data_IF_366664739547
#
_entry.id   IF_366664739547
#
_cell.length_a   1.000
_cell.length_b   1.000
_cell.length_c   1.000
_cell.angle_alpha   90.00
_cell.angle_beta   90.00
_cell.angle_gamma   90.00
#
_symmetry.space_group_name_H-M   'P 1'
#
loop_
_entity.id
_entity.type
_entity.pdbx_description
1 polymer ?
#
# COMPACT_ATOMS: atom_id res chain seq x y z
N UNK A 1 4.17 47.24 67.90
CA UNK A 1 2.99 46.85 67.87
C UNK A 1 2.69 45.78 67.94
N UNK A 2 2.00 45.03 68.73
CA UNK A 2 0.84 44.12 68.82
C UNK A 2 0.96 42.49 69.00
N UNK A 3 1.51 41.71 69.33
CA UNK A 3 1.43 40.51 70.00
C UNK A 3 -0.18 40.29 70.34
N UNK A 4 -0.57 38.46 70.66
CA UNK A 4 -1.22 37.92 71.10
C UNK A 4 -2.54 37.40 70.03
N UNK A 5 -3.42 36.48 70.78
CA UNK A 5 -3.08 35.33 71.33
C UNK A 5 -3.67 33.92 70.85
N UNK A 6 -3.99 33.16 71.72
CA UNK A 6 -4.44 32.02 71.82
C UNK A 6 -5.95 32.22 72.09
N UNK A 7 -6.86 30.98 71.43
CA UNK A 7 -8.22 30.99 72.15
C UNK A 7 -8.06 29.42 72.10
N UNK A 8 -8.30 28.55 73.65
CA UNK A 8 -8.66 27.46 73.62
C UNK A 8 -9.78 27.51 74.75
N UNK A 9 -10.63 26.23 74.04
CA UNK A 9 -11.81 26.11 74.67
C UNK A 9 -12.18 24.77 74.26
N UNK A 10 -11.71 23.40 74.96
CA UNK A 10 -12.75 22.61 76.06
C UNK A 10 -14.29 22.35 75.65
N UNK A 11 -14.14 21.15 75.20
CA UNK A 11 -14.42 19.84 76.32
C UNK A 11 -15.65 19.60 76.34
N UNK A 12 -16.46 18.71 75.81
CA UNK A 12 -17.30 18.30 76.26
C UNK A 12 -17.94 16.41 75.59
N UNK A 13 -18.37 15.53 76.68
CA UNK A 13 -18.30 14.10 77.00
C UNK A 13 -18.14 13.10 75.44
N UNK A 14 -17.00 12.28 76.42
CA UNK A 14 -17.18 10.54 76.16
C UNK A 14 -18.68 10.50 76.55
N UNK A 15 -18.98 9.57 75.28
CA UNK A 15 -19.90 8.25 75.43
C UNK A 15 -18.93 7.63 74.83
N UNK A 16 -19.10 6.46 75.62
CA UNK A 16 -19.10 5.20 74.86
C UNK A 16 -20.02 4.62 74.43
N UNK A 17 -19.52 4.00 73.49
CA UNK A 17 -20.68 2.64 72.80
C UNK A 17 -19.69 1.85 72.11
N UNK A 18 -19.13 0.67 72.48
CA UNK A 18 -18.69 -0.34 71.73
C UNK A 18 -20.28 -0.94 70.92
N UNK A 19 -20.03 -0.95 70.08
CA UNK A 19 -20.90 -1.72 69.18
C UNK A 19 -19.79 -2.44 68.23
N UNK A 20 -19.66 -3.56 68.35
CA UNK A 20 -18.44 -4.64 67.28
C UNK A 20 -19.68 -4.58 66.02
N UNK A 21 -19.30 -3.48 64.82
CA UNK A 21 -19.61 -3.73 63.81
C UNK A 21 -18.64 -5.10 62.84
N UNK A 22 -18.80 -5.55 62.49
CA UNK A 22 -18.23 -7.14 62.24
C UNK A 22 -17.67 -6.57 60.68
N UNK A 23 -16.33 -6.82 60.43
CA UNK A 23 -15.58 -6.73 58.82
C UNK A 23 -16.80 -6.96 57.68
N UNK A 24 -17.23 -6.53 57.21
CA UNK A 24 -18.03 -6.90 55.97
C UNK A 24 -16.68 -6.41 54.94
N UNK A 25 -16.29 -7.09 54.92
CA UNK A 25 -15.44 -6.76 53.48
C UNK A 25 -16.20 -6.92 52.27
N UNK A 26 -16.31 -5.50 51.63
CA UNK A 26 -17.47 -5.16 50.62
C UNK A 26 -16.91 -5.91 49.53
N UNK A 27 -17.53 -6.48 48.74
CA UNK A 27 -16.23 -7.19 47.40
C UNK A 27 -15.79 -6.10 46.41
N UNK A 28 -14.60 -6.18 46.44
CA UNK A 28 -13.56 -5.58 45.92
C UNK A 28 -14.30 -5.40 44.13
N UNK A 29 -14.66 -4.37 43.91
CA UNK A 29 -15.26 -4.12 42.72
C UNK A 29 -13.44 -4.02 41.92
N UNK A 30 -13.23 -5.40 41.06
CA UNK A 30 -12.35 -5.29 40.43
C UNK A 30 -12.88 -3.85 39.12
N UNK A 31 -11.76 -2.67 39.15
CA UNK A 31 -12.32 -2.04 38.05
C UNK A 31 -12.38 -3.00 36.93
N UNK A 32 -13.22 -2.90 35.85
CA UNK A 32 -13.31 -3.65 34.81
C UNK A 32 -12.46 -2.98 33.57
N UNK A 33 -11.72 -4.00 33.11
CA UNK A 33 -11.01 -3.51 32.36
C UNK A 33 -11.14 -2.62 31.02
N UNK A 34 -10.70 -1.42 31.25
CA UNK A 34 -11.23 -0.47 30.51
C UNK A 34 -11.02 -1.23 29.32
N UNK A 35 -12.43 -1.34 28.46
CA UNK A 35 -12.01 -1.93 27.48
C UNK A 35 -11.40 -0.77 26.59
N UNK A 36 -10.13 -0.76 25.95
CA UNK A 36 -9.11 0.04 24.82
C UNK A 36 -10.06 -0.73 23.43
N UNK A 37 -11.29 0.23 23.42
CA UNK A 37 -11.79 0.62 22.20
C UNK A 37 -10.80 0.74 20.89
N UNK A 38 -10.47 0.04 20.34
CA UNK A 38 -9.34 -0.32 19.96
C UNK A 38 -10.57 -0.04 18.28
N UNK A 39 -9.64 1.21 17.87
CA UNK A 39 -9.82 2.58 16.68
C UNK A 39 -10.40 1.24 15.30
N UNK A 40 -11.30 1.13 15.32
CA UNK A 40 -11.56 0.47 13.74
C UNK A 40 -10.27 0.62 13.12
N UNK A 41 -9.44 1.54 12.83
CA UNK A 41 -8.40 2.62 12.19
C UNK A 41 -7.24 1.56 12.21
N UNK A 42 -6.83 0.69 13.28
CA UNK A 42 -5.95 -0.54 13.67
C UNK A 42 -5.59 -0.90 12.42
N UNK A 43 -6.66 -1.17 11.39
CA UNK A 43 -6.39 -2.34 10.35
C UNK A 43 -6.64 -1.48 9.36
N UNK A 44 -6.25 -0.02 9.02
CA UNK A 44 -6.90 0.93 8.00
C UNK A 44 -5.11 1.68 7.13
N UNK A 45 -3.65 0.87 7.54
CA UNK A 45 -3.04 1.73 7.41
C UNK A 45 -2.37 2.13 6.03
N UNK A 46 -2.52 3.66 5.76
CA UNK A 46 -1.87 3.82 4.23
C UNK A 46 -1.03 2.90 3.76
N UNK A 47 -1.02 2.83 2.74
CA UNK A 47 0.38 2.14 1.52
C UNK A 47 1.67 3.61 1.70
N UNK A 48 2.56 3.03 2.29
CA UNK A 48 3.65 3.28 3.07
C UNK A 48 5.06 2.68 1.92
N UNK A 49 5.88 3.24 1.55
CA UNK A 49 7.25 3.23 1.32
C UNK A 49 8.16 2.92 2.30
N UNK A 50 8.77 1.88 2.84
CA UNK A 50 9.68 2.04 3.81
C UNK A 50 11.28 1.96 3.32
N UNK A 51 11.83 2.16 3.95
CA UNK A 51 13.69 2.50 3.73
C UNK A 51 14.34 1.47 3.85
N UNK A 52 15.06 0.62 3.21
CA UNK A 52 15.65 -0.58 4.04
C UNK A 52 17.29 0.02 4.31
N UNK A 53 16.76 -0.15 5.50
CA UNK A 53 18.16 -0.01 6.62
C UNK A 53 18.87 -1.36 6.73
N UNK A 54 18.60 -2.26 6.04
CA UNK A 54 19.05 -3.89 6.58
C UNK A 54 18.13 -5.14 6.92
N UNK A 55 17.14 -4.36 6.81
CA UNK A 55 15.95 -5.73 6.63
C UNK A 55 15.18 -6.65 5.99
N UNK A 56 16.42 -6.04 4.47
CA UNK A 56 15.73 -6.57 3.39
C UNK A 56 17.41 -6.79 2.37
N UNK A 57 17.53 -7.63 1.51
CA UNK A 57 18.64 -7.79 0.40
C UNK A 57 19.16 -6.35 0.08
N UNK A 58 20.60 -6.21 0.51
CA UNK A 58 20.75 -5.08 -0.34
C UNK A 58 20.79 -4.86 -1.69
N UNK A 59 20.18 -5.23 -2.34
CA UNK A 59 19.94 -4.91 -3.45
C UNK A 59 18.51 -4.05 -3.27
N UNK A 60 17.31 -4.12 -2.76
CA UNK A 60 16.92 -3.43 -2.51
C UNK A 60 16.56 -2.07 -1.40
N UNK A 61 16.49 -0.92 -2.21
CA UNK A 61 16.26 0.41 -1.65
C UNK A 61 15.39 0.40 -0.91
N UNK A 62 14.29 0.30 -1.43
CA UNK A 62 12.72 0.49 -0.85
C UNK A 62 11.85 -0.76 -1.04
N UNK A 63 10.99 -0.79 0.10
CA UNK A 63 9.62 -1.55 -0.06
C UNK A 63 8.42 -1.34 0.55
N UNK A 64 7.51 -1.89 -0.40
CA UNK A 64 6.04 -1.69 0.66
C UNK A 64 5.54 -3.09 0.89
N UNK A 65 4.69 -2.92 1.89
CA UNK A 65 4.17 -4.20 1.90
C UNK A 65 2.88 -4.28 2.73
N UNK A 66 1.77 -4.95 2.53
CA UNK A 66 0.24 -5.38 2.60
C UNK A 66 -0.18 -6.68 3.27
N UNK A 67 -1.27 -6.54 3.48
CA UNK A 67 -1.50 -8.18 2.99
C UNK A 67 -1.79 -8.51 1.87
N UNK A 68 -1.23 -10.29 1.95
CA UNK A 68 -1.13 -11.04 1.06
C UNK A 68 -0.29 -10.07 -0.51
N UNK A 69 0.57 -9.70 -0.53
CA UNK A 69 1.77 -9.04 -0.99
C UNK A 69 2.58 -8.18 -0.66
N UNK A 70 3.98 -7.72 -1.42
CA UNK A 70 5.35 -7.10 -1.16
C UNK A 70 5.41 -6.80 -2.36
N UNK A 71 5.69 -5.34 -1.95
CA UNK A 71 6.70 -4.77 -3.69
C UNK A 71 8.20 -4.38 -3.29
N UNK A 72 9.12 -4.79 -4.01
CA UNK A 72 10.72 -4.47 -3.51
C UNK A 72 11.18 -3.61 -4.95
N UNK A 73 11.78 -2.55 -4.82
CA UNK A 73 12.25 -1.40 -5.54
C UNK A 73 13.77 -1.76 -5.21
N UNK A 74 14.80 -2.16 -6.81
CA UNK A 74 15.47 -1.91 -6.83
C UNK A 74 15.92 -1.04 -8.29
N UNK A 75 17.22 -0.94 -8.01
CA UNK A 75 17.82 -0.15 -9.55
C UNK A 75 17.81 -1.36 -10.50
N UNK A 76 17.21 -2.11 -10.67
CA UNK A 76 17.15 -2.69 -11.91
C UNK A 76 15.19 -2.62 -11.87
N UNK A 77 14.57 -2.36 -11.44
CA UNK A 77 13.15 -2.85 -11.77
C UNK A 77 12.15 -2.88 -10.37
N UNK A 78 11.16 -3.52 -10.41
CA UNK A 78 10.34 -3.42 -9.58
C UNK A 78 9.96 -4.90 -9.55
N UNK A 79 9.67 -5.25 -7.84
CA UNK A 79 8.99 -6.93 -8.43
C UNK A 79 7.92 -6.91 -7.26
N UNK A 80 7.08 -7.25 -7.43
CA UNK A 80 5.80 -8.08 -6.95
C UNK A 80 5.66 -9.54 -6.69
N UNK A 81 5.80 -9.58 -4.99
CA UNK A 81 5.41 -10.75 -4.68
C UNK A 81 3.55 -11.12 -4.46
N UNK A 82 2.72 -11.99 -4.92
CA UNK A 82 1.62 -12.32 -4.31
C UNK A 82 1.43 -13.59 -3.83
N UNK A 83 0.92 -13.19 -2.66
CA UNK A 83 0.55 -14.79 -2.09
C UNK A 83 -0.70 -15.26 -2.76
N UNK A 84 -1.22 -16.05 -3.22
CA UNK A 84 -2.46 -16.60 -3.47
C UNK A 84 -3.71 -16.85 -2.53
N UNK A 85 -4.78 -15.84 -2.59
CA UNK A 85 -5.88 -16.39 -1.43
C UNK A 85 -7.10 -17.23 -2.70
N UNK A 86 -6.94 -18.15 -1.75
CA UNK A 86 -8.17 -19.12 -2.46
C UNK A 86 -9.72 -17.92 -3.03
N UNK A 87 -9.75 -18.37 -4.42
CA UNK A 87 -10.64 -17.86 -4.83
C UNK A 87 -12.28 -18.93 -4.57
N UNK A 88 -13.30 -18.20 -3.95
CA UNK A 88 -14.69 -18.17 -3.86
C UNK A 88 -15.62 -17.72 -5.02
N UNK A 89 -15.81 -18.87 -5.93
CA UNK A 89 -16.84 -18.48 -6.56
C UNK A 89 -18.02 -18.53 -5.82
N UNK A 90 -18.69 -17.18 -6.07
CA UNK A 90 -20.24 -16.97 -6.02
C UNK A 90 -20.82 -17.43 -6.84
N UNK A 91 -21.75 -18.86 -6.76
CA UNK A 91 -22.60 -19.36 -7.85
C UNK A 91 -23.99 -18.06 -7.80
N UNK A 92 -24.26 -17.75 -8.87
CA UNK A 92 -24.96 -16.55 -9.21
C UNK A 92 -26.49 -17.00 -8.46
N UNK A 93 -26.88 -15.66 -8.10
CA UNK A 93 -28.29 -15.87 -7.53
C UNK A 93 -28.64 -14.29 -7.70
N UNK A 94 -29.56 -14.07 -8.28
CA UNK A 94 -30.07 -12.40 -9.43
C UNK A 94 -30.95 -12.17 -7.69
N UNK A 95 -31.30 -10.79 -8.04
CA UNK A 95 -32.46 -9.77 -7.56
C UNK A 95 -32.12 -8.52 -7.66
N UNK A 96 -33.16 -7.69 -8.31
CA UNK A 96 -33.26 -6.51 -9.17
C UNK A 96 -33.07 -5.21 -8.04
N UNK A 97 -32.40 -4.36 -8.54
CA UNK A 97 -32.61 -2.71 -8.63
C UNK A 97 -32.71 -1.59 -7.34
N UNK A 98 -31.77 -1.23 -7.66
CA UNK A 98 -32.23 0.74 -7.18
C UNK A 98 -30.97 1.27 -7.47
N UNK A 99 -30.91 1.85 -8.41
CA UNK A 99 -30.04 3.24 -8.41
C UNK A 99 -29.97 4.24 -7.41
N UNK A 100 -28.97 5.02 -6.63
CA UNK A 100 -29.52 6.14 -6.70
C UNK A 100 -27.56 7.23 -7.17
N UNK A 101 -28.45 8.21 -7.83
CA UNK A 101 -26.70 9.32 -8.73
C UNK A 101 -25.83 9.46 -7.67
N UNK A 102 -24.61 9.61 -7.44
CA UNK A 102 -24.14 11.02 -7.04
C UNK A 102 -22.78 11.48 -7.76
N UNK A 103 -22.37 12.08 -7.99
CA UNK A 103 -21.50 12.94 -9.02
C UNK A 103 -20.36 12.73 -9.14
N UNK A 104 -19.51 12.73 -10.37
CA UNK A 104 -18.60 12.43 -11.05
C UNK A 104 -17.50 13.56 -10.79
N UNK A 105 -16.59 13.11 -9.62
CA UNK A 105 -15.23 13.74 -9.24
C UNK A 105 -14.35 12.87 -10.37
N UNK A 106 -13.85 13.20 -11.50
CA UNK A 106 -12.76 12.12 -12.24
C UNK A 106 -11.76 12.40 -11.98
N UNK A 107 -11.17 11.47 -11.32
CA UNK A 107 -9.49 11.41 -10.62
C UNK A 107 -9.18 9.76 -11.48
N UNK A 108 -8.37 10.23 -12.34
CA UNK A 108 -7.75 9.38 -13.51
C UNK A 108 -7.32 8.23 -12.80
N UNK A 109 -8.22 7.11 -13.11
CA UNK A 109 -7.52 5.76 -12.03
C UNK A 109 -6.51 5.37 -13.30
N UNK A 110 -5.03 4.88 -12.58
CA UNK A 110 -4.63 3.98 -13.71
C UNK A 110 -4.17 2.30 -12.70
N UNK A 111 -4.62 2.58 -11.77
CA UNK A 111 -4.54 1.16 -10.16
C UNK A 111 -4.28 -0.04 -11.21
N UNK A 112 -3.72 -0.57 -10.50
CA UNK A 112 -3.34 -2.39 -10.14
C UNK A 112 -4.20 -2.68 -9.36
N UNK A 113 -5.36 -3.09 -9.97
CA UNK A 113 -6.45 -3.76 -8.91
C UNK A 113 -6.55 -5.27 -8.68
N UNK A 114 -6.18 -5.64 -7.54
CA UNK A 114 -6.35 -6.90 -6.95
C UNK A 114 -7.88 -7.26 -6.78
N UNK A 115 -9.07 -7.44 -7.20
CA UNK A 115 -10.00 -8.31 -6.67
C UNK A 115 -9.82 -8.88 -5.59
N UNK A 116 -10.04 -8.74 -4.30
CA UNK A 116 -10.55 -9.70 -2.93
C UNK A 116 -11.42 -9.29 -2.41
N UNK A 117 -12.63 -10.26 -2.53
CA UNK A 117 -13.70 -10.41 -1.56
C UNK A 117 -13.71 -10.16 0.16
N UNK A 118 -14.78 -9.68 0.34
CA UNK A 118 -14.56 -9.53 2.07
C UNK A 118 -15.39 -10.39 2.49
N UNK A 119 -15.12 -11.51 3.24
CA UNK A 119 -16.21 -12.04 3.86
C UNK A 119 -16.81 -11.05 5.42
N UNK A 120 -18.49 -11.36 5.08
CA UNK A 120 -18.82 -10.78 6.37
C UNK A 120 -19.29 -11.52 7.35
N UNK A 121 -18.89 -10.81 8.65
CA UNK A 121 -19.08 -11.54 10.00
C UNK A 121 -19.78 -13.13 10.14
N UNK A 122 -19.88 -14.24 10.77
CA UNK A 122 -20.72 -14.74 11.10
C UNK A 122 -19.27 -15.86 12.24
N UNK A 123 -19.54 -15.57 13.59
CA UNK A 123 -18.58 -16.40 14.41
C UNK A 123 -19.57 -17.72 14.87
N UNK A 124 -18.90 -18.61 14.67
CA UNK A 124 -18.46 -19.37 15.81
C UNK A 124 -17.30 -20.43 16.47
N UNK A 125 -16.98 -20.10 17.82
CA UNK A 125 -16.09 -21.04 18.72
C UNK A 125 -14.56 -21.53 18.01
N UNK A 126 -13.59 -21.34 18.98
CA UNK A 126 -12.24 -21.37 18.64
C UNK A 126 -12.50 -23.18 18.82
N UNK A 127 -12.49 -23.85 18.11
CA UNK A 127 -11.46 -24.77 17.56
C UNK A 127 -10.16 -24.61 16.62
N UNK A 128 -9.26 -25.25 17.81
CA UNK A 128 -7.80 -25.25 17.08
C UNK A 128 -7.46 -25.77 15.55
N UNK A 129 -7.68 -24.86 14.71
CA UNK A 129 -7.41 -25.48 13.18
C UNK A 129 -6.24 -25.53 13.63
N UNK A 130 -5.55 -26.46 13.42
CA UNK A 130 -4.62 -27.04 12.64
C UNK A 130 -4.24 -26.35 11.47
N UNK A 131 -3.06 -25.09 11.35
CA UNK A 131 -2.99 -25.06 9.85
C UNK A 131 -2.43 -25.50 9.06
N UNK A 132 -3.22 -26.72 8.02
CA UNK A 132 -2.37 -27.32 6.79
C UNK A 132 -2.79 -26.88 5.68
N UNK A 133 -3.11 -25.55 5.98
CA UNK A 133 -3.62 -24.69 4.01
C UNK A 133 -2.16 -24.95 4.01
N UNK A 134 -2.33 -25.30 2.54
CA UNK A 134 -0.77 -25.70 1.88
C UNK A 134 -0.22 -24.28 1.48
N UNK A 135 1.02 -23.90 2.03
CA UNK A 135 1.62 -22.78 1.58
C UNK A 135 1.69 -22.71 0.41
N UNK A 136 0.75 -21.88 -0.23
CA UNK A 136 0.93 -21.66 -1.67
C UNK A 136 2.16 -20.79 -1.53
N UNK A 137 3.41 -21.27 -2.65
CA UNK A 137 4.36 -20.26 -3.05
C UNK A 137 4.20 -18.97 -3.31
N UNK A 138 4.34 -18.06 -3.29
CA UNK A 138 4.37 -16.51 -3.41
C UNK A 138 4.70 -16.89 -5.34
N UNK A 139 3.69 -16.28 -5.64
CA UNK A 139 3.98 -15.75 -7.81
C UNK A 139 4.84 -14.21 -7.26
N UNK A 140 5.98 -14.85 -7.89
CA UNK A 140 6.63 -13.41 -8.29
C UNK A 140 6.95 -12.62 -9.97
N UNK A 141 6.07 -11.61 -9.75
CA UNK A 141 6.08 -10.95 -10.49
C UNK A 141 6.99 -9.65 -10.65
N UNK A 142 7.49 -9.27 -11.95
CA UNK A 142 8.80 -8.16 -12.12
C UNK A 142 8.53 -7.18 -13.17
N UNK A 143 8.37 -6.29 -13.18
CA UNK A 143 8.41 -5.03 -13.81
C UNK A 143 9.67 -4.28 -14.27
N UNK A 144 10.29 -4.66 -15.31
CA UNK A 144 11.24 -4.13 -15.69
C UNK A 144 11.46 -2.93 -16.87
N UNK A 145 12.28 -1.82 -16.25
CA UNK A 145 11.88 -1.03 -17.43
C UNK A 145 13.48 -1.25 -18.63
N UNK A 146 13.30 -1.50 -19.81
CA UNK A 146 14.02 -2.05 -20.61
C UNK A 146 14.66 -1.03 -21.57
N UNK A 147 15.98 -1.18 -21.24
CA UNK A 147 16.80 0.02 -22.61
C UNK A 147 17.11 1.14 -21.19
N UNK A 148 16.58 0.70 -19.92
CA UNK A 148 16.90 2.08 -19.25
C UNK A 148 17.97 2.40 -18.60
N UNK A 149 18.41 3.41 -17.60
CA UNK A 149 19.32 3.64 -17.06
C UNK A 149 19.74 2.94 -16.17
N UNK A 150 20.78 1.54 -15.93
CA UNK A 150 21.12 0.32 -15.18
C UNK A 150 21.64 0.96 -13.74
N UNK A 151 21.71 2.31 -13.27
CA UNK A 151 22.18 2.77 -12.21
C UNK A 151 21.32 3.98 -12.36
N UNK A 152 20.21 3.62 -11.90
CA UNK A 152 18.91 5.25 -11.40
C UNK A 152 19.55 5.99 -10.22
N UNK A 153 19.60 7.23 -10.27
CA UNK A 153 18.72 7.88 -8.79
C UNK A 153 17.56 7.21 -8.21
N UNK A 154 17.37 6.40 -7.27
CA UNK A 154 16.26 6.50 -6.51
C UNK A 154 15.97 7.36 -5.21
N UNK A 155 15.20 8.63 -5.14
CA UNK A 155 14.23 9.57 -3.98
C UNK A 155 13.78 8.54 -3.83
N UNK A 156 12.45 9.96 -2.79
CA UNK A 156 11.44 9.67 -2.01
C UNK A 156 11.02 10.84 -2.08
N UNK A 157 9.51 10.89 -1.74
CA UNK A 157 9.40 12.21 -1.51
C UNK A 157 7.93 11.77 -0.49
N UNK A 158 7.73 13.18 0.30
CA UNK A 158 6.61 13.19 1.22
C UNK A 158 6.99 12.08 1.91
N UNK A 159 7.81 12.29 3.19
CA UNK A 159 8.30 12.02 4.74
C UNK A 159 7.14 11.70 5.16
N UNK A 160 6.89 10.65 6.32
CA UNK A 160 5.54 10.39 6.88
C UNK A 160 6.11 10.33 8.02
N UNK A 161 5.01 10.75 9.69
CA UNK A 161 5.30 10.82 10.57
C UNK A 161 4.85 8.98 11.36
N UNK A 162 4.28 8.43 10.75
CA UNK A 162 4.35 6.77 10.44
C UNK A 162 5.68 6.65 10.58
N UNK A 163 6.41 5.65 11.29
CA UNK A 163 7.69 4.68 11.63
C UNK A 163 7.37 3.14 11.47
N UNK A 164 8.09 2.49 11.17
CA UNK A 164 8.23 1.47 10.99
C UNK A 164 9.43 0.35 12.08
N UNK A 165 9.16 -0.26 12.92
CA UNK A 165 10.02 -1.14 14.10
C UNK A 165 9.93 -2.59 13.52
N UNK A 166 11.40 -3.25 13.01
CA UNK A 166 11.27 -4.83 13.02
C UNK A 166 12.02 -5.60 14.17
N UNK A 167 11.45 -5.76 15.34
CA UNK A 167 11.89 -6.83 16.05
C UNK A 167 11.76 -8.36 15.87
N UNK A 168 13.18 -8.57 15.09
CA UNK A 168 12.95 -10.08 14.23
C UNK A 168 14.01 -10.55 15.01
N UNK A 169 13.58 -11.35 15.79
CA UNK A 169 14.34 -13.03 16.75
C UNK A 169 14.88 -12.42 18.58
N UNK A 170 15.52 -12.84 18.77
CA UNK A 170 16.14 -12.95 20.37
C UNK A 170 17.28 -11.92 20.47
N UNK A 171 17.22 -11.47 19.56
CA UNK A 171 19.05 -10.31 19.63
C UNK A 171 18.36 -8.90 19.20
N UNK A 172 18.37 -8.20 20.49
CA UNK A 172 17.78 -6.58 20.19
C UNK A 172 19.15 -6.17 19.34
N UNK A 173 20.36 -5.91 19.22
CA UNK A 173 21.02 -5.49 18.19
C UNK A 173 20.90 -5.97 16.91
N UNK A 174 20.07 -6.97 16.60
CA UNK A 174 19.29 -6.87 15.43
C UNK A 174 18.19 -6.20 15.07
N UNK A 175 17.73 -5.82 16.44
CA UNK A 175 16.39 -5.09 15.99
C UNK A 175 16.51 -3.73 15.09
N UNK A 176 15.53 -3.43 14.46
CA UNK A 176 15.73 -2.04 13.40
C UNK A 176 14.14 -1.39 14.37
N UNK A 177 14.82 0.01 14.56
CA UNK A 177 13.36 0.56 14.82
C UNK A 177 13.70 2.51 14.05
N UNK A 178 12.30 2.99 14.56
CA UNK A 178 12.54 4.47 13.83
C UNK A 178 12.87 4.19 12.29
N UNK A 179 12.37 3.25 11.67
CA UNK A 179 12.98 3.22 10.04
C UNK A 179 11.57 4.12 9.58
N UNK A 180 12.31 5.10 8.16
CA UNK A 180 11.67 5.58 7.59
C UNK A 180 10.57 5.66 6.83
N UNK A 181 9.30 6.39 6.61
CA UNK A 181 8.49 5.63 5.78
C UNK A 181 7.79 7.29 4.93
N UNK A 182 7.48 6.90 3.64
CA UNK A 182 7.44 7.76 2.58
C UNK A 182 6.30 7.20 1.86
N UNK A 183 5.56 8.87 0.89
CA UNK A 183 4.49 8.56 0.06
C UNK A 183 4.56 7.80 -1.22
N UNK A 184 6.03 8.57 -1.88
CA UNK A 184 6.13 8.14 -3.11
C UNK A 184 7.88 7.61 -2.83
N UNK A 185 8.38 7.01 -4.24
CA UNK A 185 9.40 6.31 -4.61
C UNK A 185 9.96 6.63 -5.79
N UNK A 186 10.53 7.58 -6.66
CA UNK A 186 11.35 7.97 -7.74
C UNK A 186 12.08 7.63 -8.78
N UNK A 187 12.34 6.83 -9.61
CA UNK A 187 13.13 6.82 -10.42
C UNK A 187 13.89 7.95 -11.31
N UNK A 188 15.04 8.82 -11.23
CA UNK A 188 15.01 9.48 -11.67
C UNK A 188 16.05 9.43 -12.91
N UNK A 189 15.54 10.38 -14.09
CA UNK A 189 16.28 10.03 -15.32
C UNK A 189 16.48 8.37 -15.68
N UNK A 190 15.27 7.14 -15.46
CA UNK A 190 15.27 6.35 -15.75
C UNK A 190 15.24 5.60 -17.23
N UNK A 191 14.69 6.75 -18.32
CA UNK A 191 15.29 7.20 -19.28
C UNK A 191 15.31 8.94 -19.57
N UNK A 192 16.26 9.23 -20.45
CA UNK A 192 17.02 10.04 -20.93
C UNK A 192 15.73 11.45 -20.41
N UNK A 193 16.05 12.30 -19.79
CA UNK A 193 14.21 12.87 -19.27
C UNK A 193 12.92 12.48 -18.96
N UNK A 194 13.13 11.26 -18.70
CA UNK A 194 11.58 10.36 -17.63
C UNK A 194 12.19 10.14 -16.65
N UNK A 195 11.33 10.52 -15.68
CA UNK A 195 11.83 10.07 -14.57
C UNK A 195 9.99 8.74 -14.31
N UNK A 196 10.60 7.72 -12.96
CA UNK A 196 8.89 7.03 -13.17
C UNK A 196 8.62 7.02 -11.66
N UNK A 197 8.01 7.41 -11.07
CA UNK A 197 7.23 7.83 -9.66
C UNK A 197 6.35 7.07 -9.42
N UNK A 198 6.71 6.00 -8.24
CA UNK A 198 5.65 5.38 -7.48
C UNK A 198 5.20 5.82 -6.23
N UNK A 199 3.53 5.43 -6.29
CA UNK A 199 2.86 6.22 -4.95
C UNK A 199 1.61 5.38 -4.50
N UNK A 200 1.02 5.26 -3.34
CA UNK A 200 -0.06 4.71 -3.27
C UNK A 200 -1.56 5.83 -3.62
N UNK A 201 -2.94 4.79 -3.97
CA UNK A 201 -3.74 5.53 -4.36
C UNK A 201 -4.65 4.26 -3.79
N UNK A 202 -5.86 4.90 -3.23
CA UNK A 202 -6.53 3.72 -2.48
C UNK A 202 -6.12 2.20 -2.13
N UNK A 203 -5.10 1.80 -1.27
CA UNK A 203 -3.89 0.57 -1.01
C UNK A 203 -3.59 0.22 -1.87
N UNK A 204 -3.58 0.85 -3.43
CA UNK A 204 -3.25 0.14 -4.40
C UNK A 204 -2.08 0.80 -4.72
N UNK A 205 -0.64 0.13 -5.45
CA UNK A 205 0.14 1.21 -5.88
C UNK A 205 0.14 1.37 -7.50
N UNK A 206 0.50 2.80 -7.38
CA UNK A 206 0.48 3.73 -9.03
C UNK A 206 1.57 3.24 -9.26
N UNK A 207 1.79 3.70 -10.88
CA UNK A 207 2.96 4.95 -10.96
C UNK A 207 2.61 5.66 -12.09
N UNK A 208 3.56 6.83 -12.22
CA UNK A 208 3.88 7.53 -12.97
C UNK A 208 4.53 7.98 -14.29
N UNK A 209 4.59 7.77 -15.66
CA UNK A 209 5.98 8.70 -16.16
C UNK A 209 5.90 9.66 -17.09
N UNK A 210 6.78 10.28 -15.89
CA UNK A 210 7.38 11.53 -15.72
C UNK A 210 8.02 12.25 -16.86
N UNK A 211 7.74 12.74 -18.29
CA UNK A 211 7.90 12.69 -19.40
C UNK A 211 8.58 14.46 -19.69
N UNK A 212 9.47 14.97 -19.13
CA UNK A 212 10.25 16.19 -19.00
C UNK A 212 10.36 17.09 -20.72
N UNK A 213 10.22 18.26 -20.65
CA UNK A 213 10.36 18.70 -21.57
C UNK A 213 11.64 18.22 -22.78
N UNK A 214 11.22 17.89 -24.19
CA UNK A 214 12.40 17.61 -25.38
C UNK A 214 12.29 15.95 -24.99
N UNK A 215 11.88 15.45 -24.09
CA UNK A 215 11.44 13.54 -24.07
C UNK A 215 11.07 12.64 -24.96
N UNK A 216 11.07 11.50 -25.35
CA UNK A 216 9.75 11.17 -26.12
C UNK A 216 9.38 9.86 -25.56
N UNK A 217 7.96 10.05 -25.59
CA UNK A 217 7.46 9.03 -24.35
C UNK A 217 7.84 7.42 -24.87
N UNK A 218 7.80 7.39 -26.12
CA UNK A 218 7.97 6.17 -26.99
C UNK A 218 9.24 5.72 -26.76
N UNK A 219 9.81 5.85 -25.60
CA UNK A 219 11.28 5.51 -25.42
C UNK A 219 10.93 4.55 -24.36
N UNK A 220 9.91 4.93 -23.67
CA UNK A 220 9.64 4.13 -22.41
C UNK A 220 8.88 2.41 -22.87
N UNK A 221 9.86 1.46 -22.58
CA UNK A 221 9.69 0.09 -23.10
C UNK A 221 9.40 -0.69 -21.64
N UNK A 222 8.28 -1.10 -21.25
CA UNK A 222 7.99 -2.06 -19.53
C UNK A 222 8.12 -3.28 -20.38
N UNK A 223 8.48 -4.08 -18.74
CA UNK A 223 8.55 -5.81 -19.35
C UNK A 223 8.11 -6.27 -18.35
N UNK A 224 6.97 -6.88 -18.45
CA UNK A 224 6.39 -7.93 -17.13
C UNK A 224 7.17 -9.56 -17.25
N UNK A 225 7.80 -9.71 -16.41
CA UNK A 225 8.13 -11.40 -16.17
C UNK A 225 7.47 -12.14 -14.91
N UNK A 226 7.22 -13.63 -14.50
CA UNK A 226 6.23 -14.01 -13.57
C UNK A 226 4.79 -13.58 -14.18
N UNK A 227 4.40 -13.29 -15.57
CA UNK A 227 2.97 -13.76 -15.50
C UNK A 227 3.07 -14.72 -16.77
N UNK A 228 1.58 -14.93 -17.16
CA UNK A 228 0.90 -15.92 -18.19
C UNK A 228 0.89 -15.11 -19.42
N UNK A 229 0.02 -13.92 -19.22
CA UNK A 229 0.15 -13.32 -20.78
C UNK A 229 -0.29 -11.57 -20.63
N UNK A 230 -0.03 -11.32 -21.44
CA UNK A 230 -0.21 -9.78 -21.77
C UNK A 230 -0.99 -9.03 -23.06
N UNK A 231 -2.14 -8.20 -22.67
CA UNK A 231 -2.90 -8.21 -23.71
C UNK A 231 -3.68 -6.54 -23.80
N UNK A 232 -4.19 -5.72 -24.45
CA UNK A 232 -4.95 -4.72 -24.49
C UNK A 232 -6.08 -5.05 -24.51
N UNK A 233 -7.12 -4.23 -23.73
CA UNK A 233 -8.67 -5.14 -24.29
C UNK A 233 -9.41 -3.88 -24.65
N UNK A 234 -10.13 -4.40 -25.40
CA UNK A 234 -11.18 -3.63 -26.66
C UNK A 234 -11.44 -2.24 -25.31
N UNK A 235 -11.49 -1.47 -24.62
CA UNK A 235 -11.74 -0.81 -23.84
C UNK A 235 -10.36 -0.26 -23.49
N UNK A 236 -9.36 -0.26 -24.16
CA UNK A 236 -7.59 0.07 -23.73
C UNK A 236 -7.06 -0.01 -22.81
N UNK A 237 -7.37 -0.79 -22.14
CA UNK A 237 -7.20 -1.01 -20.33
C UNK A 237 -5.82 -2.10 -20.69
N UNK A 238 -4.72 -2.21 -20.12
CA UNK A 238 -3.94 -3.57 -20.26
C UNK A 238 -4.23 -4.41 -19.02
N UNK A 239 -4.88 -6.33 -19.33
CA UNK A 239 -4.82 -6.93 -18.70
C UNK A 239 -3.35 -7.77 -18.59
N UNK A 240 -2.89 -8.19 -17.31
CA UNK A 240 -1.76 -8.58 -16.63
C UNK A 240 -2.29 -10.07 -16.95
N UNK A 241 -2.28 -11.45 -17.35
CA UNK A 241 -2.66 -12.65 -16.81
C UNK A 241 -1.90 -12.89 -15.95
N UNK A 242 -2.00 -13.91 -14.59
CA UNK A 242 -1.80 -14.36 -14.07
C UNK A 242 -2.21 -16.10 -13.51
N UNK A 243 -1.49 -16.51 -12.76
CA UNK A 243 -1.79 -18.06 -12.20
C UNK A 243 -2.95 -18.09 -11.86
N UNK A 244 -3.06 -17.35 -10.89
CA UNK A 244 -4.64 -17.08 -10.06
C UNK A 244 -4.63 -15.89 -9.96
N UNK A 245 -5.95 -15.34 -11.35
CA UNK A 245 -6.56 -14.07 -11.47
C UNK A 245 -5.77 -13.73 -12.81
N UNK A 246 -6.16 -12.13 -12.44
CA UNK A 246 -5.48 -11.12 -13.48
C UNK A 246 -5.24 -9.71 -13.01
N UNK A 247 -4.59 -8.79 -13.30
CA UNK A 247 -4.64 -7.56 -13.07
C UNK A 247 -4.65 -6.54 -14.24
N UNK A 248 -5.70 -5.89 -14.12
CA UNK A 248 -6.21 -4.62 -14.71
C UNK A 248 -5.53 -3.24 -14.35
N UNK A 249 -4.49 -2.96 -15.41
CA UNK A 249 -4.55 -1.59 -15.45
C UNK A 249 -5.16 -0.62 -16.72
N UNK A 250 -6.14 0.81 -16.06
CA UNK A 250 -7.05 1.53 -16.80
C UNK A 250 -5.54 1.94 -17.99
N UNK A 251 -6.70 2.18 -19.07
CA UNK A 251 -6.19 3.43 -20.06
C UNK A 251 -5.32 4.27 -19.49
N UNK A 252 -4.14 4.27 -20.05
CA UNK A 252 -3.12 5.76 -19.87
C UNK A 252 -4.12 7.15 -19.93
N UNK A 253 -4.00 7.60 -18.37
CA UNK A 253 -4.36 9.41 -18.60
C UNK A 253 -3.08 9.98 -18.80
N UNK A 254 -3.03 10.92 -19.66
CA UNK A 254 -2.11 11.40 -20.56
C UNK A 254 -2.54 12.77 -19.96
N UNK A 255 -1.50 13.90 -19.70
CA UNK A 255 -1.80 15.26 -19.65
C UNK A 255 -0.82 16.11 -19.23
N UNK A 256 -0.93 17.22 -19.93
CA UNK A 256 0.11 18.28 -19.45
C UNK A 256 -0.49 18.98 -18.45
N UNK A 257 0.47 19.66 -17.68
CA UNK A 257 0.13 20.96 -16.69
C UNK A 257 0.06 22.09 -17.55
N UNK A 258 -0.52 23.20 -18.04
CA UNK A 258 -0.28 23.99 -18.72
C UNK A 258 -1.49 25.40 -18.13
N UNK A 259 -0.61 26.17 -17.53
CA UNK A 259 -1.44 27.34 -16.60
C UNK A 259 -1.78 26.65 -15.13
N UNK A 260 -1.58 25.54 -14.78
CA UNK A 260 -2.36 25.63 -13.55
C UNK A 260 -3.76 24.63 -14.09
N UNK A 261 -4.07 24.33 -15.38
CA UNK A 261 -4.89 23.20 -15.62
C UNK A 261 -4.35 22.06 -16.47
N UNK A 262 -4.99 20.69 -16.07
CA UNK A 262 -4.48 19.32 -16.54
C UNK A 262 -5.50 19.88 -18.17
N UNK A 263 -4.24 19.31 -19.17
CA UNK A 263 -5.07 19.29 -20.74
C UNK A 263 -4.33 17.69 -20.96
N UNK A 264 -5.86 17.26 -20.92
CA UNK A 264 -5.56 15.68 -21.33
C UNK A 264 -4.67 15.83 -23.19
N UNK A 265 -3.84 14.50 -22.67
CA UNK A 265 -3.43 14.09 -24.35
C UNK A 265 -4.18 12.75 -24.85
N UNK A 266 -4.31 12.12 -25.60
CA UNK A 266 -4.90 10.88 -26.39
C UNK A 266 -3.77 9.92 -25.84
N UNK A 267 -4.01 8.95 -25.19
CA UNK A 267 -2.61 8.00 -24.77
C UNK A 267 -3.26 6.26 -25.10
N UNK A 268 -2.56 5.79 -25.38
CA UNK A 268 -2.94 3.91 -25.34
C UNK A 268 -1.57 3.07 -24.98
N UNK A 269 -2.45 1.96 -24.40
CA UNK A 269 -1.27 1.38 -24.24
C UNK A 269 -0.82 0.24 -25.92
N UNK A 270 0.18 0.03 -26.06
CA UNK A 270 0.98 -0.89 -27.04
C UNK A 270 1.46 -2.04 -26.42
N UNK A 271 1.12 -3.37 -26.35
CA UNK A 271 2.09 -4.33 -26.69
C UNK A 271 2.97 -4.78 -27.89
N UNK A 272 4.27 -5.10 -27.49
CA UNK A 272 5.07 -5.55 -27.91
C UNK A 272 5.65 -6.81 -28.81
N UNK A 273 4.69 -7.79 -28.46
CA UNK A 273 4.84 -9.08 -27.87
C UNK A 273 5.71 -9.31 -26.68
N UNK A 274 5.96 -10.78 -26.83
CA UNK A 274 7.19 -11.64 -26.03
C UNK A 274 8.26 -12.17 -26.45
N UNK A 275 9.26 -12.35 -25.84
CA UNK A 275 10.89 -12.93 -25.92
C UNK A 275 10.67 -13.96 -26.18
N UNK A 276 10.34 -14.55 -27.48
CA UNK A 276 10.11 -15.73 -28.13
C UNK A 276 10.83 -17.26 -27.79
N UNK A 277 12.12 -16.99 -27.44
CA UNK A 277 13.06 -17.58 -27.43
C UNK A 277 14.10 -17.99 -25.94
N UNK A 278 13.51 -17.50 -24.92
CA UNK A 278 13.43 -17.84 -23.51
C UNK A 278 12.75 -19.21 -23.08
N UNK A 279 13.25 -20.08 -22.63
CA UNK A 279 12.27 -20.99 -21.98
C UNK A 279 11.09 -20.23 -21.12
N UNK A 280 9.89 -21.02 -21.09
CA UNK A 280 9.02 -20.33 -20.59
C UNK A 280 9.28 -19.45 -19.13
N UNK A 281 10.05 -20.44 -18.26
CA UNK A 281 10.91 -19.60 -17.17
C UNK A 281 11.41 -17.77 -16.74
N UNK A 282 11.99 -17.93 -18.26
CA UNK A 282 12.55 -16.56 -18.32
C UNK A 282 11.63 -15.55 -19.66
N UNK A 283 10.51 -16.04 -19.84
CA UNK A 283 9.71 -14.91 -20.95
C UNK A 283 9.48 -13.85 -20.55
N UNK A 284 9.51 -13.07 -21.51
CA UNK A 284 9.08 -11.25 -20.91
C UNK A 284 8.26 -10.94 -21.69
N UNK A 285 7.31 -10.32 -21.08
CA UNK A 285 6.19 -9.42 -22.18
C UNK A 285 6.21 -7.71 -22.42
N UNK A 286 6.34 -7.47 -23.14
CA UNK A 286 6.67 -6.31 -23.40
C UNK A 286 5.49 -5.37 -24.09
N UNK A 287 5.55 -4.12 -23.07
CA UNK A 287 4.49 -3.30 -23.24
C UNK A 287 4.98 -1.70 -23.48
N UNK A 288 4.54 -0.59 -24.13
CA UNK A 288 4.78 0.91 -23.88
C UNK A 288 3.83 1.68 -24.04
N UNK A 289 3.83 2.16 -24.61
CA UNK A 289 2.87 3.69 -24.79
C UNK A 289 2.95 4.40 -26.35
N UNK A 290 2.13 4.63 -26.94
CA UNK A 290 1.52 5.44 -27.71
C UNK A 290 1.30 7.14 -27.33
N UNK A 291 1.40 7.87 -27.69
CA UNK A 291 0.96 9.12 -27.42
C UNK A 291 0.87 9.85 -28.36
N UNK A 292 -0.49 10.61 -28.22
CA UNK A 292 -0.86 11.86 -29.47
C UNK A 292 0.36 12.81 -29.11
N UNK A 293 0.16 13.84 -30.17
CA UNK A 293 0.57 15.19 -30.71
C UNK A 293 0.76 15.92 -28.94
N UNK A 294 1.74 16.12 -28.32
CA UNK A 294 1.57 17.11 -27.56
C UNK A 294 2.32 18.62 -27.46
N UNK A 295 2.42 19.91 -26.87
CA UNK A 295 3.34 21.02 -27.11
C UNK A 295 4.17 20.63 -26.11
N UNK A 296 5.35 20.43 -26.41
CA UNK A 296 6.84 20.02 -25.98
C UNK A 296 7.50 21.57 -25.05
N UNK A 297 6.60 22.54 -25.17
CA UNK A 297 7.45 23.99 -24.23
C UNK A 297 6.65 23.63 -23.19
N UNK A 298 5.58 22.97 -22.67
CA UNK A 298 4.92 22.91 -21.52
C UNK A 298 5.69 22.22 -21.09
N UNK A 299 5.34 22.33 -19.23
CA UNK A 299 6.14 21.47 -18.82
C UNK A 299 5.69 19.86 -18.89
N UNK A 300 6.04 18.84 -17.69
CA UNK A 300 6.25 17.65 -17.94
C UNK A 300 4.78 17.07 -18.56
N UNK A 301 5.02 16.25 -19.57
CA UNK A 301 4.01 15.30 -19.22
C UNK A 301 3.50 14.31 -19.16
N UNK A 302 2.80 13.60 -18.07
CA UNK A 302 2.48 12.77 -17.07
C UNK A 302 1.15 11.74 -17.22
#
# INVERSE_FOLDING_TARGET
MKTHSICLSYLFCLILCFVSVAAWAGPVQSGRPTHVQMDATYGKLPLYFIQNDGQMDEKVQFYEKGSGHATFFTKRGVSLSLVGGQQSEVRDGGSAGLHPKQEARWHGQTGLSVSLANPQSSNPKPEVSTCNSPLTSPQLIKLIPLSANNNPEIITEGLQEGKVNYFIGNDPKKWKSNILTYKAVVYKAIYKNIDMKFYGNNRQMEYDIVVKPGARPSRVQLAYHGIEGLRVTEGGDLEVSLKDGKIIKKRPYVYQEIDGKRVEVDGKFRVRGSTAKSKIRNRKFIYGFQVASYDKRYPPLS
#
